data_IF_743579026092
#
_entry.id   IF_743579026092
#
_cell.length_a   1.000
_cell.length_b   1.000
_cell.length_c   1.000
_cell.angle_alpha   90.00
_cell.angle_beta   90.00
_cell.angle_gamma   90.00
#
_symmetry.space_group_name_H-M   'P 1'
#
loop_
_entity.id
_entity.type
_entity.pdbx_description
1 polymer ?
#
# COMPACT_ATOMS: atom_id res chain seq x y z
N UNK A 1 39.35 -0.09 29.42
CA UNK A 1 38.64 0.59 28.01
C UNK A 1 38.52 0.17 27.37
N UNK A 2 37.85 -0.85 27.01
CA UNK A 2 37.56 -1.27 25.70
C UNK A 2 36.71 -0.38 25.14
N UNK A 3 37.49 0.66 23.55
CA UNK A 3 36.50 1.15 23.12
C UNK A 3 36.13 1.15 21.33
N UNK A 4 35.39 1.25 21.09
CA UNK A 4 34.95 1.73 19.63
C UNK A 4 34.02 0.32 19.57
N UNK A 5 32.77 -0.36 19.41
CA UNK A 5 31.94 -1.00 18.85
C UNK A 5 31.81 -0.59 17.81
N UNK A 6 32.26 -1.56 16.54
CA UNK A 6 32.10 -1.47 15.22
C UNK A 6 30.63 -1.74 14.87
N UNK A 7 29.39 -1.23 15.50
CA UNK A 7 27.90 -1.85 15.13
C UNK A 7 27.49 -1.04 13.73
N UNK A 8 27.84 0.53 13.19
CA UNK A 8 27.75 0.64 11.88
C UNK A 8 27.72 -0.22 10.89
N UNK A 9 26.34 -0.84 9.92
CA UNK A 9 26.40 -0.65 8.80
C UNK A 9 26.07 -2.28 8.79
N UNK A 10 25.11 -3.31 9.29
CA UNK A 10 24.36 -4.48 9.21
C UNK A 10 23.19 -4.22 8.27
N UNK A 11 22.49 -2.93 8.19
CA UNK A 11 20.97 -2.96 7.67
C UNK A 11 21.50 -1.69 6.57
N UNK A 12 21.63 -1.97 5.23
CA UNK A 12 21.39 -1.34 3.96
C UNK A 12 20.24 -0.63 3.47
N UNK A 13 19.83 0.49 3.65
CA UNK A 13 19.19 1.60 3.43
C UNK A 13 17.92 0.98 4.16
N UNK A 14 17.20 1.71 4.91
CA UNK A 14 15.81 1.46 5.77
C UNK A 14 14.80 2.73 5.60
N UNK A 15 15.47 3.84 4.79
CA UNK A 15 14.36 4.69 4.24
C UNK A 15 13.47 4.41 3.34
N UNK A 16 12.29 4.63 2.94
CA UNK A 16 11.46 4.36 1.68
C UNK A 16 12.20 5.43 0.88
N UNK A 17 12.28 5.22 -0.67
CA UNK A 17 12.69 6.22 -1.95
C UNK A 17 11.91 7.23 -1.68
N UNK A 18 12.28 8.56 -2.37
CA UNK A 18 11.45 9.18 -2.58
C UNK A 18 10.78 9.16 -3.60
N UNK A 19 11.15 8.52 -4.39
CA UNK A 19 10.53 8.19 -5.97
C UNK A 19 10.63 6.81 -5.96
N UNK A 20 9.59 6.24 -6.68
CA UNK A 20 9.35 4.23 -7.19
C UNK A 20 8.38 4.24 -7.88
N UNK A 21 8.50 3.34 -8.12
CA UNK A 21 7.61 2.65 -9.69
C UNK A 21 6.51 1.40 -9.30
N UNK A 22 5.59 1.20 -9.51
CA UNK A 22 5.35 -0.05 -9.11
C UNK A 22 4.39 -0.23 -10.61
N UNK A 23 4.62 -1.38 -11.01
CA UNK A 23 4.24 -1.93 -12.01
C UNK A 23 3.01 -3.25 -12.00
N UNK A 24 2.09 -2.91 -12.66
CA UNK A 24 0.78 -4.02 -12.57
C UNK A 24 0.74 -4.64 -13.91
N UNK A 25 0.83 -6.00 -14.27
CA UNK A 25 0.61 -6.57 -15.31
C UNK A 25 -0.66 -8.20 -14.94
N UNK A 26 -1.04 -7.60 -15.31
CA UNK A 26 -2.35 -8.82 -15.36
C UNK A 26 -2.05 -9.82 -16.86
N UNK A 27 -1.66 -10.98 -16.75
CA UNK A 27 -1.48 -11.89 -17.47
C UNK A 27 -3.26 -12.58 -17.20
N UNK A 28 -4.06 -13.44 -17.84
CA UNK A 28 -4.64 -14.58 -18.26
C UNK A 28 -3.97 -16.02 -17.82
N UNK A 29 -4.34 -16.26 -16.77
CA UNK A 29 -4.19 -18.19 -16.64
C UNK A 29 -5.29 -18.71 -17.06
N UNK A 30 -5.22 -19.88 -16.87
CA UNK A 30 -6.47 -20.84 -17.48
C UNK A 30 -7.48 -20.88 -17.00
N UNK A 31 -7.81 -20.67 -15.92
CA UNK A 31 -8.92 -20.13 -15.17
C UNK A 31 -8.96 -19.16 -14.30
N UNK A 32 -8.42 -18.13 -14.00
CA UNK A 32 -8.31 -17.22 -13.29
C UNK A 32 -7.58 -15.76 -13.92
N UNK A 33 -7.55 -14.38 -13.80
CA UNK A 33 -6.73 -13.69 -14.14
C UNK A 33 -5.73 -13.64 -13.18
N UNK A 34 -4.32 -13.41 -13.17
CA UNK A 34 -3.97 -12.95 -11.88
C UNK A 34 -2.80 -11.45 -12.38
N UNK A 35 -2.41 -10.90 -11.59
CA UNK A 35 -1.58 -9.45 -11.41
C UNK A 35 0.28 -10.13 -10.59
N UNK A 36 1.24 -9.91 -11.58
CA UNK A 36 2.32 -9.43 -11.20
C UNK A 36 2.48 -8.29 -11.04
N UNK A 37 3.31 -8.17 -9.67
CA UNK A 37 3.31 -6.83 -9.08
C UNK A 37 4.96 -6.66 -9.44
N UNK A 38 5.31 -5.48 -9.69
CA UNK A 38 7.07 -5.32 -9.88
C UNK A 38 7.51 -3.79 -9.38
N UNK A 39 8.02 -3.55 -8.63
CA UNK A 39 8.89 -2.42 -7.77
C UNK A 39 9.98 -2.05 -8.75
N UNK A 40 10.33 -1.13 -9.57
CA UNK A 40 11.24 -1.03 -10.18
C UNK A 40 12.22 -2.23 -11.07
N UNK A 41 11.09 -3.24 -11.64
CA UNK A 41 11.27 -4.09 -12.35
C UNK A 41 11.47 -5.25 -11.34
N UNK A 42 12.09 -5.51 -10.54
CA UNK A 42 11.83 -6.80 -9.27
C UNK A 42 10.77 -6.94 -8.93
N UNK A 43 10.16 -8.42 -9.14
CA UNK A 43 9.04 -8.61 -8.77
C UNK A 43 9.37 -8.55 -7.31
N UNK A 44 7.81 -7.94 -6.52
CA UNK A 44 7.61 -7.86 -4.99
C UNK A 44 6.48 -9.19 -5.00
N UNK A 45 6.21 -9.60 -3.37
CA UNK A 45 5.52 -10.92 -3.39
C UNK A 45 4.97 -11.57 -4.71
N UNK A 46 4.38 -12.59 -4.25
CA UNK A 46 3.52 -13.68 -5.15
C UNK A 46 2.75 -12.86 -6.46
N UNK A 47 2.47 -13.70 -7.30
CA UNK A 47 1.61 -12.98 -8.47
C UNK A 47 -0.15 -13.93 -7.76
N UNK A 48 -1.02 -12.78 -7.69
CA UNK A 48 -2.02 -12.90 -6.80
C UNK A 48 -3.47 -12.59 -8.22
N UNK A 49 -4.47 -13.35 -8.03
CA UNK A 49 -6.01 -13.40 -8.60
C UNK A 49 -6.53 -12.62 -7.07
N UNK A 50 -7.92 -12.91 -8.06
CA UNK A 50 -9.26 -11.86 -6.89
C UNK A 50 -9.42 -12.69 -5.40
N UNK A 51 -8.79 -14.12 -5.47
CA UNK A 51 -8.95 -14.65 -4.24
C UNK A 51 -10.93 -14.81 -3.81
N UNK A 52 -11.65 -14.87 -4.76
CA UNK A 52 -12.90 -15.29 -4.65
C UNK A 52 -13.62 -15.87 -5.33
N UNK A 53 -15.05 -15.95 -5.27
CA UNK A 53 -15.86 -16.51 -5.96
C UNK A 53 -16.56 -15.56 -7.50
N UNK A 54 -16.11 -14.71 -7.55
CA UNK A 54 -16.56 -13.68 -8.66
C UNK A 54 -14.98 -12.71 -8.83
N UNK A 55 -15.21 -12.43 -10.24
CA UNK A 55 -13.56 -11.05 -10.42
C UNK A 55 -14.62 -9.86 -10.06
N UNK A 56 -14.01 -9.54 -8.69
CA UNK A 56 -14.31 -8.30 -8.59
C UNK A 56 -12.90 -7.45 -8.88
N UNK A 57 -11.58 -7.81 -8.89
CA UNK A 57 -10.60 -6.93 -8.94
C UNK A 57 -9.72 -7.16 -7.67
N UNK A 58 -10.23 -8.07 -6.37
CA UNK A 58 -8.91 -7.61 -5.73
C UNK A 58 -7.52 -7.79 -5.97
N UNK A 59 -7.39 -8.75 -6.94
CA UNK A 59 -5.69 -9.01 -7.46
C UNK A 59 -5.06 -7.86 -7.49
N UNK A 60 -5.24 -6.52 -7.63
CA UNK A 60 -5.10 -4.94 -7.60
C UNK A 60 -4.39 -4.10 -6.34
N UNK A 61 -5.36 -4.91 -5.05
CA UNK A 61 -5.49 -4.18 -3.52
C UNK A 61 -4.07 -3.83 -3.57
N UNK A 62 -2.66 -3.94 -3.93
CA UNK A 62 -1.96 -4.22 -3.12
C UNK A 62 -1.50 -2.05 -3.87
N UNK A 63 -2.00 -1.77 -4.78
CA UNK A 63 -2.01 -0.33 -4.94
C UNK A 63 -2.28 0.43 -3.59
N UNK A 64 -3.12 -0.01 -2.59
CA UNK A 64 -3.21 0.41 -1.60
C UNK A 64 -2.13 0.80 -0.72
N UNK A 65 -1.53 -0.28 -0.44
CA UNK A 65 -0.33 -0.18 0.63
C UNK A 65 0.92 0.66 -0.36
N UNK A 66 0.65 0.89 -1.35
CA UNK A 66 2.16 1.60 -1.99
C UNK A 66 1.18 2.89 -2.21
N UNK A 67 0.16 2.96 -2.19
CA UNK A 67 -0.68 4.47 -1.63
C UNK A 67 -0.51 5.33 -0.24
N UNK A 68 -0.95 4.14 0.79
CA UNK A 68 -0.52 4.56 2.25
C UNK A 68 1.27 4.81 2.63
N UNK A 69 1.99 4.21 1.64
CA UNK A 69 3.24 4.50 1.65
C UNK A 69 3.40 5.97 1.67
N UNK A 70 3.10 6.45 0.18
CA UNK A 70 3.56 7.68 -0.64
C UNK A 70 2.84 8.91 0.60
N UNK A 71 1.40 8.34 0.42
CA UNK A 71 0.62 9.49 0.99
C UNK A 71 0.19 9.83 2.87
N UNK A 72 0.75 8.75 3.55
CA UNK A 72 0.57 8.64 4.76
C UNK A 72 1.75 8.70 5.61
N UNK A 73 2.70 8.51 4.90
CA UNK A 73 4.44 8.02 5.00
C UNK A 73 3.91 6.93 6.21
N UNK A 74 3.13 6.10 5.77
CA UNK A 74 3.19 4.69 6.54
C UNK A 74 2.53 3.62 5.92
N UNK A 75 3.20 2.67 5.60
CA UNK A 75 2.78 1.11 4.94
C UNK A 75 4.03 -0.39 5.37
N UNK A 76 3.42 -0.34 6.70
CA UNK A 76 4.48 -1.46 7.17
C UNK A 76 4.78 -2.79 5.85
N UNK A 77 3.60 -2.77 5.24
CA UNK A 77 3.52 -4.05 3.95
C UNK A 77 4.34 -3.51 3.13
N UNK A 78 3.97 -2.01 2.66
CA UNK A 78 5.08 -1.71 1.56
C UNK A 78 6.66 -1.62 2.19
N UNK A 79 6.50 -1.21 3.07
CA UNK A 79 8.23 -1.42 3.88
C UNK A 79 8.98 -2.85 4.17
N UNK A 80 8.03 -4.07 4.22
CA UNK A 80 8.42 -5.08 4.01
C UNK A 80 8.26 -5.85 2.53
N UNK A 81 7.35 -5.45 1.80
CA UNK A 81 7.87 -5.40 0.37
C UNK A 81 9.15 -4.71 -0.13
N UNK A 82 9.31 -3.59 -0.26
CA UNK A 82 10.62 -3.13 -0.14
C UNK A 82 12.12 -3.49 0.03
N UNK A 83 12.02 -4.70 1.59
CA UNK A 83 13.49 -4.75 2.34
C UNK A 83 13.59 -3.21 2.76
N UNK A 84 12.73 -2.28 3.36
CA UNK A 84 12.76 -1.27 4.31
C UNK A 84 12.08 -1.06 5.39
N UNK A 85 12.58 -2.17 5.96
CA UNK A 85 12.34 -1.97 7.28
C UNK A 85 13.37 -1.24 8.19
N UNK A 86 13.03 -0.79 9.47
CA UNK A 86 13.58 -0.29 10.25
C UNK A 86 14.23 -0.90 11.12
N UNK A 87 15.19 -1.82 10.90
CA UNK A 87 15.85 -2.98 11.36
C UNK A 87 16.13 -2.33 12.68
N UNK A 88 17.23 -1.52 12.26
CA UNK A 88 18.38 -0.71 13.12
C UNK A 88 17.88 -0.02 14.21
N UNK A 89 16.43 0.24 14.79
CA UNK A 89 15.80 0.31 15.70
C UNK A 89 14.51 -0.45 15.79
N UNK A 90 15.70 -1.63 17.20
CA UNK A 90 14.08 -2.88 17.47
C UNK A 90 12.99 -2.45 17.98
N UNK A 91 12.63 -1.76 18.61
CA UNK A 91 11.33 -1.03 18.96
C UNK A 91 10.35 -0.69 17.84
N UNK A 92 11.00 0.03 16.57
CA UNK A 92 10.26 0.59 15.43
C UNK A 92 9.93 -1.07 14.56
N UNK A 93 11.16 -1.65 14.47
CA UNK A 93 10.72 -2.83 13.18
C UNK A 93 9.48 -4.00 14.64
N UNK A 94 9.74 -3.74 15.55
CA UNK A 94 8.65 -4.57 15.96
C UNK A 94 7.26 -4.23 16.12
N UNK A 95 7.27 -2.72 16.51
CA UNK A 95 6.14 -2.19 16.76
C UNK A 95 5.41 -1.57 15.18
N UNK A 96 5.87 -1.02 14.46
CA UNK A 96 5.54 0.07 13.62
C UNK A 96 5.72 -0.90 12.37
N UNK A 97 6.78 -1.27 12.25
CA UNK A 97 7.08 -2.40 10.43
C UNK A 97 7.25 -3.59 11.21
N UNK A 98 6.44 -3.59 12.05
CA UNK A 98 6.12 -5.50 12.77
C UNK A 98 4.62 -6.19 12.60
N UNK A 99 4.21 -7.21 12.50
CA UNK A 99 2.93 -7.66 12.17
C UNK A 99 2.02 -7.61 12.60
N UNK A 100 1.98 -6.78 13.65
CA UNK A 100 0.80 -6.04 14.31
C UNK A 100 0.30 -4.66 13.47
N UNK A 101 1.33 -4.55 12.71
CA UNK A 101 1.17 -3.10 12.37
C UNK A 101 0.74 -3.60 10.57
N UNK A 102 1.29 -4.63 10.56
CA UNK A 102 0.68 -5.27 9.06
C UNK A 102 -0.19 -5.75 8.59
N UNK A 103 -0.97 -6.44 9.94
CA UNK A 103 -2.04 -6.92 9.69
C UNK A 103 -3.16 -6.02 9.80
N UNK A 104 -3.08 -4.78 10.61
CA UNK A 104 -3.83 -3.57 10.98
C UNK A 104 -3.78 -2.86 9.29
N UNK A 105 -3.14 -3.06 8.95
CA UNK A 105 -2.77 -2.35 7.42
C UNK A 105 -4.05 -2.80 6.22
N UNK A 106 -3.34 -4.84 6.43
CA UNK A 106 -4.24 -5.40 5.39
C UNK A 106 -5.74 -5.26 5.82
N UNK A 107 -6.00 -5.28 7.02
CA UNK A 107 -7.48 -5.29 7.20
C UNK A 107 -8.14 -4.15 6.97
N UNK A 108 -7.38 -2.90 6.69
CA UNK A 108 -7.88 -1.73 6.68
C UNK A 108 -8.11 -1.90 5.42
N UNK A 109 -7.43 -2.01 5.01
CA UNK A 109 -7.07 -2.33 3.04
C UNK A 109 -8.37 -2.98 2.57
N UNK A 110 -8.72 -4.27 3.11
CA UNK A 110 -9.91 -5.29 2.93
C UNK A 110 -11.21 -4.54 2.80
N UNK A 111 -11.17 -3.67 4.53
CA UNK A 111 -12.34 -3.06 4.90
C UNK A 111 -12.90 -2.21 3.79
N UNK A 112 -11.89 -1.45 3.53
CA UNK A 112 -11.98 -0.04 2.76
C UNK A 112 -12.54 -0.92 1.13
N UNK A 113 -12.38 -1.59 0.75
CA UNK A 113 -12.46 -2.55 -0.37
C UNK A 113 -13.88 -3.37 -0.17
N UNK A 114 -14.62 -3.76 0.92
CA UNK A 114 -15.67 -3.97 1.03
C UNK A 114 -16.15 -3.20 0.67
N UNK A 115 -15.90 -2.21 1.76
CA UNK A 115 -16.94 -0.52 1.33
C UNK A 115 -17.34 -0.35 -0.10
N UNK A 116 -16.05 -0.45 -0.70
CA UNK A 116 -15.93 0.09 -2.01
C UNK A 116 -16.95 -0.29 -3.06
N UNK A 117 -16.91 -1.63 -2.96
CA UNK A 117 -17.46 -2.83 -3.89
C UNK A 117 -18.89 -2.35 -3.97
N UNK A 118 -19.47 -1.99 -2.58
CA UNK A 118 -21.01 -1.55 -2.76
C UNK A 118 -21.47 -0.23 -3.25
N UNK A 119 -19.66 0.63 -3.64
CA UNK A 119 -20.24 1.85 -3.62
C UNK A 119 -19.38 2.02 -5.52
N UNK A 120 -19.63 1.53 -6.14
CA UNK A 120 -18.96 1.58 -7.30
C UNK A 120 -17.61 2.41 -7.51
N UNK A 121 -16.80 1.36 -6.42
CA UNK A 121 -15.24 1.83 -6.03
C UNK A 121 -14.92 3.66 -5.89
N UNK A 122 -16.27 3.87 -5.27
CA UNK A 122 -16.25 5.44 -5.34
C UNK A 122 -15.95 6.16 -6.46
N UNK A 123 -16.70 5.67 -7.56
CA UNK A 123 -16.88 6.47 -9.14
C UNK A 123 -17.63 7.82 -8.69
N UNK A 124 -18.21 7.91 -8.20
CA UNK A 124 -19.38 9.09 -8.43
C UNK A 124 -19.85 9.62 -6.75
N UNK A 125 -19.10 9.47 -5.63
CA UNK A 125 -19.59 9.42 -4.39
C UNK A 125 -18.87 10.73 -3.55
N UNK A 126 -19.86 11.51 -3.13
CA UNK A 126 -19.12 12.96 -2.63
C UNK A 126 -18.27 12.57 -1.11
N UNK A 127 -18.78 11.72 -0.12
CA UNK A 127 -17.64 11.59 0.76
C UNK A 127 -17.40 10.20 1.01
N UNK A 128 -16.20 9.50 1.64
CA UNK A 128 -16.33 8.14 2.44
C UNK A 128 -16.77 8.20 3.83
N UNK A 129 -17.20 7.05 4.08
CA UNK A 129 -18.20 6.76 5.35
C UNK A 129 -17.12 7.45 6.67
N UNK A 130 -18.17 8.43 7.60
CA UNK A 130 -17.50 8.60 8.55
C UNK A 130 -17.22 7.49 9.92
N UNK A 131 -18.02 6.49 9.59
CA UNK A 131 -17.94 5.70 10.72
C UNK A 131 -16.57 4.84 10.04
N UNK A 132 -16.64 4.30 8.78
CA UNK A 132 -14.83 3.73 8.33
C UNK A 132 -14.02 4.44 8.41
N UNK A 133 -13.94 5.64 8.47
CA UNK A 133 -12.83 6.61 8.65
C UNK A 133 -12.66 6.68 10.30
N UNK A 134 -13.69 6.64 11.18
CA UNK A 134 -13.52 6.58 12.52
C UNK A 134 -13.07 4.96 13.12
N UNK A 135 -13.31 4.29 12.25
CA UNK A 135 -12.57 2.72 13.21
C UNK A 135 -11.07 2.74 12.41
N UNK A 136 -10.74 3.19 11.29
CA UNK A 136 -9.45 3.44 10.61
C UNK A 136 -8.70 4.08 11.54
N UNK A 137 -8.99 5.15 12.18
CA UNK A 137 -8.58 6.02 13.21
C UNK A 137 -8.21 5.48 14.56
N UNK A 138 -9.22 4.92 14.82
CA UNK A 138 -9.18 3.40 16.15
C UNK A 138 -7.96 3.00 16.05
N UNK A 139 -8.28 1.93 14.79
CA UNK A 139 -7.28 1.18 14.80
C UNK A 139 -5.64 1.34 14.44
N UNK A 140 -5.41 2.50 14.05
CA UNK A 140 -4.32 3.31 13.87
C UNK A 140 -3.58 3.88 14.74
N UNK A 141 -4.39 4.13 16.23
CA UNK A 141 -3.62 4.70 17.24
C UNK A 141 -2.53 4.56 17.62
N UNK A 142 -2.56 2.83 17.97
CA UNK A 142 -1.22 2.36 18.24
C UNK A 142 0.33 2.60 17.65
N UNK A 143 0.25 3.34 16.57
CA UNK A 143 1.11 3.54 15.33
C UNK A 143 1.77 4.82 15.16
N UNK A 144 2.73 5.25 14.40
CA UNK A 144 2.93 6.28 14.03
C UNK A 144 2.08 7.42 12.89
N UNK A 145 1.27 6.71 12.06
CA UNK A 145 0.01 6.81 11.33
C UNK A 145 -1.11 7.46 11.75
N UNK A 146 -1.39 7.26 13.42
CA UNK A 146 -1.93 8.21 14.54
C UNK A 146 -1.67 9.61 14.24
N UNK A 147 -0.68 10.04 13.50
CA UNK A 147 -0.38 11.35 13.63
C UNK A 147 -1.74 11.60 12.00
N UNK A 148 -1.98 11.23 11.30
CA UNK A 148 -2.75 11.70 10.01
C UNK A 148 -4.30 12.09 10.31
N UNK A 149 -4.15 12.95 9.71
CA UNK A 149 -5.79 13.48 9.84
C UNK A 149 -7.05 12.72 9.13
N UNK A 150 -8.33 12.84 9.53
CA UNK A 150 -9.30 12.29 8.83
C UNK A 150 -8.99 12.19 6.85
N UNK A 151 -8.99 13.76 6.94
CA UNK A 151 -8.44 14.34 5.72
C UNK A 151 -7.37 13.71 4.96
N UNK A 152 -6.25 13.26 5.46
CA UNK A 152 -5.27 12.49 4.85
C UNK A 152 -5.46 11.25 4.36
N UNK A 153 -6.41 10.60 5.43
CA UNK A 153 -6.63 9.13 5.05
C UNK A 153 -7.45 8.91 3.99
N UNK A 154 -8.81 10.12 3.80
CA UNK A 154 -9.81 10.43 2.97
C UNK A 154 -9.01 10.81 1.30
N UNK A 155 -8.14 11.87 0.75
CA UNK A 155 -6.80 11.99 0.29
C UNK A 155 -6.44 10.55 -0.42
N UNK A 156 -5.79 9.62 0.62
CA UNK A 156 -5.36 8.49 0.31
C UNK A 156 -5.50 7.29 -0.24
N UNK A 157 -7.40 6.96 0.42
CA UNK A 157 -8.15 6.42 0.04
C UNK A 157 -9.24 6.66 -1.61
N UNK A 158 -8.86 8.28 -1.69
CA UNK A 158 -9.60 8.42 -3.31
C UNK A 158 -8.12 8.18 -4.60
N UNK A 159 -7.29 8.57 -3.67
CA UNK A 159 -6.36 8.62 -4.67
C UNK A 159 -5.89 7.16 -4.82
N UNK A 160 -5.79 6.47 -4.23
CA UNK A 160 -5.87 4.96 -4.19
C UNK A 160 -6.87 4.16 -5.26
N UNK A 161 -8.21 4.54 -4.99
CA UNK A 161 -9.51 3.93 -5.86
C UNK A 161 -9.49 4.87 -7.15
N UNK A 162 -9.19 5.79 -7.18
CA UNK A 162 -8.35 6.11 -8.72
C UNK A 162 -7.76 5.98 -9.42
N UNK A 163 -6.23 5.28 -9.11
CA UNK A 163 -5.68 4.18 -9.69
C UNK A 163 -6.32 3.15 -9.99
N UNK A 164 -6.35 2.37 -8.55
CA UNK A 164 -6.90 1.30 -8.68
C UNK A 164 -8.16 0.73 -10.15
N UNK A 165 -9.10 1.94 -10.03
CA UNK A 165 -10.33 1.89 -11.65
C UNK A 165 -9.39 2.05 -12.68
N UNK A 166 -8.37 2.61 -12.77
CA UNK A 166 -7.57 2.61 -13.86
C UNK A 166 -6.56 1.61 -14.31
N UNK A 167 -6.45 0.95 -13.31
CA UNK A 167 -5.53 -0.44 -13.27
C UNK A 167 -6.58 -1.83 -13.80
N UNK A 168 -8.12 -1.10 -13.45
CA UNK A 168 -9.43 -2.56 -14.01
C UNK A 168 -9.53 -2.50 -15.30
N UNK A 169 -9.61 -0.68 -15.41
CA UNK A 169 -10.12 -0.58 -16.90
C UNK A 169 -8.77 -0.79 -17.98
N UNK A 170 -7.62 -0.80 -17.58
CA UNK A 170 -6.56 -1.22 -18.63
C UNK A 170 -5.62 -2.20 -18.34
N UNK A 171 -6.49 -3.41 -17.68
CA UNK A 171 -6.12 -4.70 -17.68
C UNK A 171 -4.12 -4.38 -16.66
N UNK A 172 -4.25 -3.22 -15.88
CA UNK A 172 -2.72 -3.30 -15.76
C UNK A 172 -2.07 -1.81 -15.58
N UNK A 173 -0.55 -1.18 -15.75
CA UNK A 173 -0.78 -0.13 -15.85
C UNK A 173 0.89 -0.21 -15.04
N UNK A 174 1.49 0.96 -14.95
CA UNK A 174 2.83 1.41 -14.32
C UNK A 174 2.40 2.41 -13.33
N UNK A 175 2.52 2.72 -12.15
CA UNK A 175 2.15 4.09 -11.28
C UNK A 175 3.52 4.16 -10.60
N UNK A 176 3.55 5.48 -10.55
CA UNK A 176 4.88 6.24 -9.91
C UNK A 176 4.24 7.10 -8.89
N UNK A 177 4.89 7.19 -8.08
CA UNK A 177 5.03 7.27 -6.40
C UNK A 177 5.63 8.67 -6.11
N UNK A 178 5.46 9.72 -5.44
CA UNK A 178 6.40 10.97 -5.10
C UNK A 178 6.02 11.21 -3.92
N UNK A 179 6.56 10.39 -2.86
CA UNK A 179 6.63 10.85 -1.29
C UNK A 179 6.80 12.21 -0.79
N UNK A 180 7.99 13.05 -1.64
CA UNK A 180 7.91 14.52 -1.03
C UNK A 180 6.42 15.08 -1.33
N UNK A 181 6.17 15.02 -3.02
CA UNK A 181 5.20 15.83 -3.09
C UNK A 181 3.69 15.41 -3.16
N UNK A 182 3.63 13.93 -2.15
CA UNK A 182 2.95 13.48 -2.21
C UNK A 182 1.92 13.31 -3.76
N UNK A 183 2.01 12.65 -4.60
CA UNK A 183 1.49 12.48 -5.70
C UNK A 183 1.77 11.27 -6.34
N UNK A 184 0.83 10.57 -6.92
CA UNK A 184 0.46 9.72 -7.61
C UNK A 184 -0.04 9.62 -8.99
N UNK A 185 0.73 8.84 -10.39
CA UNK A 185 0.41 9.13 -11.46
C UNK A 185 0.57 7.41 -11.75
N UNK A 186 -0.68 7.47 -12.65
CA UNK A 186 -0.83 5.96 -13.59
C UNK A 186 -0.30 6.78 -15.01
N UNK A 187 0.24 5.82 -15.40
CA UNK A 187 0.86 5.43 -16.85
C UNK A 187 0.58 4.30 -17.41
N UNK A 188 -0.43 3.93 -18.89
CA UNK A 188 -0.83 2.80 -19.28
C UNK A 188 0.19 2.39 -20.04
N UNK A 189 0.27 0.59 -19.59
CA UNK A 189 1.56 -0.01 -20.28
C UNK A 189 1.13 -0.45 -21.56
N UNK A 190 1.86 0.06 -22.58
CA UNK A 190 1.54 -0.03 -24.16
C UNK A 190 1.72 -1.93 -24.54
#
# INVERSE_FOLDING_TARGET
MLSNNKHTSLYKNENLPQNFIVRFEEYNCLNYPQVKVTLDNIQVGDTIDDNSYTHDGYRYHDIFHFTFAAMLDWSPCTRSMMKRKRKSDFDIDRIEDGARAAITEECISLMIFSRAKNKDFFKNIEDIDLDLLAIIKEMTTPFEVQSKTIDDWKKAIYESYRVFRLLLLYKGGQVLFDTTNKTIKFEKLN
#
